data_IF_325593727315
#
_entry.id   IF_325593727315
#
_cell.length_a   1.000
_cell.length_b   1.000
_cell.length_c   1.000
_cell.angle_alpha   90.00
_cell.angle_beta   90.00
_cell.angle_gamma   90.00
#
_symmetry.space_group_name_H-M   'P 1'
#
loop_
_entity.id
_entity.type
_entity.pdbx_description
1 polymer ?
#
# COMPACT_ATOMS: atom_id res chain seq x y z
N UNK A 1 9.46 22.58 -3.03
CA UNK A 1 9.35 21.42 -2.61
C UNK A 1 10.53 20.38 -3.25
N UNK A 2 11.64 19.88 -2.60
CA UNK A 2 12.53 19.04 -3.72
C UNK A 2 12.37 17.85 -3.10
N UNK A 3 11.92 16.97 -3.93
CA UNK A 3 11.79 15.22 -4.08
C UNK A 3 11.03 14.30 -3.53
N UNK A 4 10.57 13.46 -3.97
CA UNK A 4 9.63 12.37 -4.05
C UNK A 4 9.02 11.96 -2.46
N UNK A 5 8.29 13.44 -1.40
CA UNK A 5 7.30 13.35 -1.27
C UNK A 5 5.89 12.46 -1.51
N UNK A 6 6.03 11.32 -1.48
CA UNK A 6 4.51 10.54 -1.92
C UNK A 6 3.81 11.07 -0.79
N UNK A 7 2.27 10.81 -0.73
CA UNK A 7 1.56 11.41 0.04
C UNK A 7 0.64 10.09 0.37
N UNK A 8 0.49 9.82 1.56
CA UNK A 8 -0.09 8.63 2.14
C UNK A 8 -1.45 8.37 1.85
N UNK A 9 -2.17 9.68 1.17
CA UNK A 9 -3.77 9.41 0.60
C UNK A 9 -3.45 10.68 -0.50
N UNK A 10 -3.94 10.26 -1.34
CA UNK A 10 -3.59 10.83 -2.85
C UNK A 10 -5.42 10.89 -3.46
N UNK A 11 -5.33 12.08 -4.32
CA UNK A 11 -6.48 12.20 -5.41
C UNK A 11 -6.49 11.09 -6.24
N UNK A 12 -7.66 11.39 -7.16
CA UNK A 12 -7.57 10.52 -8.36
C UNK A 12 -6.89 11.54 -9.16
N UNK A 13 -6.32 10.68 -10.92
CA UNK A 13 -5.76 11.99 -12.07
C UNK A 13 -6.83 12.83 -12.40
N UNK A 14 -8.15 12.85 -12.46
CA UNK A 14 -9.54 13.52 -12.43
C UNK A 14 -9.03 14.62 -12.10
N UNK A 15 -8.41 14.90 -10.80
CA UNK A 15 -8.10 16.26 -9.98
C UNK A 15 -9.29 16.17 -8.22
N UNK A 16 -10.25 14.94 -7.96
CA UNK A 16 -10.96 14.85 -7.22
C UNK A 16 -10.57 14.18 -5.60
N UNK A 17 -10.69 14.31 -4.90
CA UNK A 17 -10.40 13.37 -3.75
C UNK A 17 -11.06 11.90 -3.94
N UNK A 18 -12.32 12.29 -3.56
CA UNK A 18 -13.27 11.01 -3.67
C UNK A 18 -12.96 10.86 -2.27
N UNK A 19 -13.58 11.12 -1.24
CA UNK A 19 -13.59 10.88 0.22
C UNK A 19 -14.63 9.66 0.60
N UNK A 20 -15.89 9.89 0.08
CA UNK A 20 -16.68 9.07 0.77
C UNK A 20 -16.56 7.08 -0.50
N UNK A 21 -15.15 7.39 -1.41
CA UNK A 21 -15.31 6.41 -2.23
C UNK A 21 -14.64 5.22 -1.41
N UNK A 22 -14.87 4.14 -1.31
CA UNK A 22 -14.39 2.70 -1.17
C UNK A 22 -13.27 2.53 -1.64
N UNK A 23 -12.66 2.34 -0.49
CA UNK A 23 -10.54 1.84 -1.10
C UNK A 23 -10.74 0.49 -1.74
N UNK A 24 -10.23 0.33 -2.38
CA UNK A 24 -9.47 -1.51 -3.03
C UNK A 24 -8.30 -1.72 -1.85
N UNK A 25 -7.66 -2.44 -2.58
CA UNK A 25 -6.41 -3.23 -1.48
C UNK A 25 -5.53 -2.56 -1.86
N UNK A 26 -5.33 -1.90 -3.30
CA UNK A 26 -4.13 -1.73 -3.51
C UNK A 26 -3.78 -0.05 -2.97
N UNK A 27 -5.18 0.89 -3.00
CA UNK A 27 -4.76 1.61 -2.07
C UNK A 27 -4.87 1.53 -0.71
N UNK A 28 -5.78 0.33 0.08
CA UNK A 28 -5.03 0.32 1.46
C UNK A 28 -3.50 -0.03 1.61
N UNK A 29 -2.98 -0.81 0.91
CA UNK A 29 -1.78 -1.08 0.87
C UNK A 29 -0.70 0.25 0.79
N UNK A 30 -0.85 1.09 0.37
CA UNK A 30 0.18 1.74 -0.21
C UNK A 30 -0.45 2.92 1.60
N UNK A 31 -1.66 3.45 1.94
CA UNK A 31 -2.38 4.35 3.07
C UNK A 31 -1.49 3.58 4.30
N UNK A 32 -1.28 2.11 4.27
CA UNK A 32 -0.77 1.44 5.62
C UNK A 32 0.70 1.43 5.52
N UNK A 33 1.10 1.02 3.86
CA UNK A 33 2.47 1.39 4.01
C UNK A 33 3.36 2.62 4.43
N UNK A 34 3.08 3.53 4.01
CA UNK A 34 3.16 4.97 4.30
C UNK A 34 2.93 5.67 5.27
N UNK A 35 1.72 5.14 6.10
CA UNK A 35 0.97 5.70 7.41
C UNK A 35 2.00 5.30 8.33
N UNK A 36 2.57 3.96 8.27
CA UNK A 36 3.40 3.38 9.71
C UNK A 36 4.87 4.12 9.49
N UNK A 37 5.61 4.78 7.91
CA UNK A 37 6.84 5.00 7.91
C UNK A 37 7.63 4.05 7.45
N UNK A 38 7.06 2.85 6.44
CA UNK A 38 7.51 1.81 6.07
C UNK A 38 8.07 2.22 4.92
N UNK A 39 9.18 1.74 4.63
CA UNK A 39 10.31 1.81 3.86
C UNK A 39 10.11 1.31 2.53
N UNK A 40 9.08 1.12 1.27
CA UNK A 40 9.25 0.07 0.18
C UNK A 40 10.06 0.55 -1.09
N UNK A 41 11.08 -0.21 -1.85
CA UNK A 41 11.64 -0.22 -2.62
C UNK A 41 11.42 1.21 -3.34
N UNK A 42 12.12 1.31 -4.48
CA UNK A 42 12.22 2.74 -4.95
C UNK A 42 11.14 2.30 -6.29
N UNK A 43 10.48 2.51 -7.08
CA UNK A 43 9.27 2.36 -7.96
C UNK A 43 10.67 2.33 -9.42
N UNK A 44 10.22 1.24 -9.97
CA UNK A 44 11.18 0.85 -11.21
C UNK A 44 10.71 1.68 -12.40
N UNK A 45 11.61 1.79 -13.28
CA UNK A 45 11.15 2.93 -14.47
C UNK A 45 10.32 1.58 -15.23
N UNK A 46 9.88 2.11 -16.07
CA UNK A 46 8.28 1.86 -16.93
C UNK A 46 6.96 1.46 -16.31
N UNK A 47 6.46 0.54 -17.35
CA UNK A 47 5.13 -0.19 -16.54
C UNK A 47 4.68 -0.64 -15.64
N UNK A 48 5.70 -0.37 -14.80
CA UNK A 48 5.76 -1.02 -13.31
C UNK A 48 3.89 -0.23 -12.81
N UNK A 49 3.11 -1.10 -12.27
CA UNK A 49 1.90 -0.71 -11.57
C UNK A 49 2.28 0.20 -10.23
N UNK A 50 1.93 1.62 -10.22
CA UNK A 50 2.04 2.43 -8.96
C UNK A 50 1.76 1.95 -8.10
N UNK A 51 1.00 0.65 -7.42
CA UNK A 51 0.86 0.74 -6.07
C UNK A 51 1.78 -0.61 -5.86
N UNK A 52 2.89 -1.59 -6.64
CA UNK A 52 3.27 -3.01 -6.67
C UNK A 52 4.55 -2.61 -5.59
N UNK A 53 5.22 -1.30 -5.23
CA UNK A 53 6.07 -1.75 -4.56
C UNK A 53 5.34 -1.54 -2.90
N UNK A 54 4.29 -1.08 -2.77
CA UNK A 54 4.06 -1.15 -1.30
C UNK A 54 3.24 -2.48 -1.30
N UNK A 55 2.46 -2.94 -2.15
CA UNK A 55 2.29 -4.37 -2.36
C UNK A 55 2.86 -5.08 -1.78
N UNK A 56 4.01 -5.26 -2.18
CA UNK A 56 5.13 -6.09 -1.99
C UNK A 56 5.95 -5.80 -0.73
N UNK A 57 5.79 -4.59 -0.17
CA UNK A 57 6.32 -4.31 0.98
C UNK A 57 5.48 -5.26 2.46
N UNK A 58 4.08 -4.99 2.34
CA UNK A 58 2.79 -5.32 2.92
C UNK A 58 3.22 -6.63 3.17
N UNK A 59 3.35 -7.49 1.55
CA UNK A 59 3.80 -9.24 1.50
C UNK A 59 4.57 -9.34 2.34
N UNK A 60 5.57 -8.48 2.10
CA UNK A 60 7.12 -9.24 2.53
C UNK A 60 6.74 -9.02 4.03
N UNK A 61 6.48 -8.31 4.94
CA UNK A 61 5.97 -7.85 6.26
C UNK A 61 4.93 -8.48 6.61
N UNK A 62 3.78 -9.29 5.94
CA UNK A 62 2.55 -9.68 6.59
C UNK A 62 1.61 -9.06 6.33
N UNK A 63 1.50 -7.99 6.10
CA UNK A 63 0.50 -6.74 6.70
C UNK A 63 -0.74 -6.98 5.76
N UNK A 64 -0.46 -7.98 4.60
CA UNK A 64 -1.05 -8.40 3.36
C UNK A 64 -0.74 -9.58 3.06
N UNK A 65 -1.70 -10.31 3.11
CA UNK A 65 -1.47 -11.80 2.04
C UNK A 65 -1.25 -11.49 0.85
N UNK A 66 -1.07 -12.30 -0.09
CA UNK A 66 -0.53 -12.30 -1.34
C UNK A 66 -2.04 -12.02 -2.22
N UNK A 67 -2.15 -11.56 -2.98
CA UNK A 67 -3.26 -11.21 -3.59
C UNK A 67 -3.05 -11.03 -5.18
N UNK A 68 -4.15 -11.59 -5.95
CA UNK A 68 -3.43 -11.47 -7.57
C UNK A 68 -4.39 -10.10 -7.91
N UNK A 69 -3.70 -9.67 -9.11
CA UNK A 69 -4.24 -8.24 -9.48
C UNK A 69 -5.51 -7.64 -9.43
N UNK A 70 -6.75 -8.90 -9.83
CA UNK A 70 -8.08 -8.91 -10.00
C UNK A 70 -8.55 -8.46 -8.26
N UNK A 71 -7.66 -9.64 -7.61
CA UNK A 71 -8.02 -9.05 -5.80
C UNK A 71 -7.76 -7.39 -5.25
N UNK A 72 -6.52 -7.18 -5.69
CA UNK A 72 -6.26 -5.47 -5.23
C UNK A 72 -7.08 -4.84 -6.19
N UNK A 73 -7.47 -4.94 -6.77
CA UNK A 73 -8.79 -4.15 -6.96
C UNK A 73 -10.18 -4.04 -6.77
N UNK A 74 -10.17 -5.35 -5.90
CA UNK A 74 -11.37 -5.31 -4.92
C UNK A 74 -11.76 -4.50 -4.10
N UNK A 75 -12.67 -3.99 -3.48
CA UNK A 75 -12.97 -3.38 -2.22
C UNK A 75 -12.29 -4.00 -1.23
N UNK A 76 -11.31 -3.05 -0.54
CA UNK A 76 -10.82 -3.74 0.95
C UNK A 76 -11.77 -3.54 2.28
N UNK A 77 -12.57 -4.19 2.98
CA UNK A 77 -13.81 -4.26 3.82
C UNK A 77 -12.63 -3.53 4.95
N UNK A 78 -13.90 -3.45 5.79
CA UNK A 78 -13.23 -2.70 7.55
C UNK A 78 -12.72 -3.47 8.29
N UNK A 79 -12.80 -4.84 7.74
CA UNK A 79 -12.18 -6.17 8.59
C UNK A 79 -10.65 -5.88 8.08
N UNK A 80 -10.48 -6.27 6.72
CA UNK A 80 -9.38 -6.93 6.25
C UNK A 80 -8.51 -5.46 6.51
N UNK A 81 -8.60 -4.07 6.42
CA UNK A 81 -7.95 -3.15 6.52
C UNK A 81 -7.74 -2.91 8.08
N UNK A 82 -8.55 -3.05 9.26
CA UNK A 82 -7.82 -3.27 10.17
C UNK A 82 -6.78 -4.46 11.15
N UNK A 83 -7.24 -5.22 9.85
CA UNK A 83 -6.44 -6.78 10.37
C UNK A 83 -4.54 -6.13 9.58
N UNK A 84 -4.73 -5.18 8.43
CA UNK A 84 -3.55 -4.26 8.09
C UNK A 84 -3.04 -3.85 8.98
N UNK A 85 -3.95 -2.80 9.66
CA UNK A 85 -3.29 -1.87 10.24
C UNK A 85 -2.57 -2.82 11.85
N UNK A 86 -3.11 -4.05 12.55
CA UNK A 86 -3.10 -3.89 13.42
C UNK A 86 -1.82 -4.90 12.79
N UNK A 87 -1.53 -5.38 11.69
CA UNK A 87 -0.50 -6.22 11.55
C UNK A 87 0.85 -5.27 11.44
N UNK A 88 0.31 -4.08 10.74
CA UNK A 88 1.51 -3.35 10.66
C UNK A 88 1.84 -2.29 12.09
N UNK A 89 1.08 -2.41 13.40
CA UNK A 89 1.44 -2.04 14.52
C UNK A 89 2.17 -3.19 15.48
N UNK A 90 2.46 -4.38 15.07
CA UNK A 90 3.28 -5.52 15.35
C UNK A 90 4.40 -5.48 14.76
N UNK A 91 4.19 -4.84 13.40
CA UNK A 91 6.29 -4.65 12.46
C UNK A 91 6.74 -3.92 13.28
N UNK A 92 8.21 -4.42 12.96
CA UNK A 92 9.41 -3.48 12.81
C UNK A 92 9.74 -3.94 11.53
N UNK A 93 10.24 -2.49 11.07
CA UNK A 93 10.57 -2.34 9.53
C UNK A 93 12.24 -2.91 9.11
N UNK A 94 12.51 -3.69 8.19
CA UNK A 94 12.71 -3.20 7.02
C UNK A 94 11.97 -3.71 5.74
N UNK A 95 11.67 -3.32 4.88
CA UNK A 95 10.70 -4.07 3.52
C UNK A 95 11.44 -4.87 2.57
N UNK A 96 13.20 -5.06 2.82
CA UNK A 96 13.82 -5.72 2.31
C UNK A 96 13.90 -7.00 2.05
N UNK A 97 13.22 -7.06 1.27
CA UNK A 97 13.23 -9.14 1.02
C UNK A 97 12.21 -9.70 1.53
N UNK A 98 11.34 -10.92 0.58
CA UNK A 98 10.79 -11.62 1.81
C UNK A 98 11.51 -12.52 2.51
N UNK A 99 10.38 -12.71 3.73
CA UNK A 99 10.83 -13.91 4.56
C UNK A 99 11.01 -15.15 4.20
N UNK A 100 11.87 -15.73 4.35
CA UNK A 100 12.56 -17.15 3.23
C UNK A 100 11.49 -17.99 4.72
#
# INVERSE_FOLDING_TARGET
VNGNDEFVVEGYDDGTFMPEKTINFAEAAKIVTLGFDLKPRKAKEGNEKWYARFVECANNLQILSPMSESELSEFATREQTALMIYNALKTTGNCEQPIQ
#
